data_IF_693544142459
#
_entry.id   IF_693544142459
#
_cell.length_a   1.000
_cell.length_b   1.000
_cell.length_c   1.000
_cell.angle_alpha   90.00
_cell.angle_beta   90.00
_cell.angle_gamma   90.00
#
_symmetry.space_group_name_H-M   'P 1'
#
loop_
_entity.id
_entity.type
_entity.pdbx_description
1 polymer ?
#
# COMPACT_ATOMS: atom_id res chain seq x y z
N UNK A 1 -65.57 -6.25 -51.84
CA UNK A 1 -64.73 -7.63 -51.25
C UNK A 1 -63.48 -7.40 -52.01
N UNK A 2 -62.53 -7.51 -51.04
CA UNK A 2 -61.43 -8.02 -51.44
C UNK A 2 -60.18 -7.86 -50.88
N UNK A 3 -59.81 -8.04 -49.58
CA UNK A 3 -58.69 -7.49 -48.74
C UNK A 3 -57.39 -7.83 -49.52
N UNK A 4 -56.74 -6.78 -49.61
CA UNK A 4 -54.99 -8.00 -50.43
C UNK A 4 -54.28 -7.63 -49.18
N UNK A 5 -54.84 -9.08 -48.06
CA UNK A 5 -53.49 -8.81 -47.17
C UNK A 5 -52.45 -9.44 -47.88
N UNK A 6 -51.00 -8.08 -47.26
CA UNK A 6 -49.54 -8.01 -47.62
C UNK A 6 -49.07 -9.39 -46.49
N UNK A 7 -48.68 -10.01 -47.23
CA UNK A 7 -47.61 -10.68 -46.59
C UNK A 7 -46.73 -10.66 -46.35
N UNK A 8 -46.05 -10.51 -44.95
CA UNK A 8 -44.67 -9.89 -44.17
C UNK A 8 -43.99 -11.07 -43.94
N UNK A 9 -43.17 -11.54 -44.99
CA UNK A 9 -42.63 -12.67 -44.68
C UNK A 9 -41.52 -12.63 -43.42
N UNK A 10 -41.91 -12.91 -42.20
CA UNK A 10 -40.48 -12.51 -40.91
C UNK A 10 -39.69 -13.56 -41.16
N UNK A 11 -38.44 -13.04 -42.06
CA UNK A 11 -37.50 -13.82 -42.19
C UNK A 11 -36.99 -14.15 -40.64
N UNK A 12 -36.40 -15.22 -40.54
CA UNK A 12 -36.30 -15.46 -38.97
C UNK A 12 -34.72 -15.67 -38.55
N UNK A 13 -34.03 -14.45 -38.23
CA UNK A 13 -32.43 -14.34 -37.95
C UNK A 13 -32.33 -15.86 -36.95
N UNK A 14 -31.59 -16.55 -37.67
CA UNK A 14 -30.81 -17.68 -36.96
C UNK A 14 -30.22 -16.44 -35.54
N UNK A 15 -30.85 -17.04 -34.36
CA UNK A 15 -30.24 -16.79 -32.51
C UNK A 15 -28.74 -17.29 -32.68
N UNK A 16 -27.59 -17.29 -33.14
CA UNK A 16 -26.23 -17.89 -32.79
C UNK A 16 -26.17 -17.62 -31.56
N UNK A 17 -26.56 -19.04 -31.08
CA UNK A 17 -25.86 -18.52 -28.85
C UNK A 17 -24.62 -19.38 -28.94
N UNK A 18 -24.04 -18.60 -28.02
CA UNK A 18 -22.67 -19.15 -27.68
C UNK A 18 -22.51 -20.88 -27.50
N UNK A 19 -21.55 -21.46 -27.90
CA UNK A 19 -21.64 -22.95 -27.34
C UNK A 19 -20.89 -23.07 -26.07
N UNK A 20 -20.81 -24.07 -25.47
CA UNK A 20 -20.23 -24.20 -23.94
C UNK A 20 -18.81 -24.54 -24.02
N UNK A 21 -18.51 -25.15 -25.36
CA UNK A 21 -16.89 -25.00 -25.76
C UNK A 21 -16.10 -23.61 -25.93
N UNK A 22 -17.15 -22.33 -26.32
CA UNK A 22 -16.77 -21.60 -26.55
C UNK A 22 -16.17 -20.71 -25.53
N UNK A 23 -17.13 -20.64 -24.48
CA UNK A 23 -17.02 -20.04 -23.48
C UNK A 23 -15.87 -21.03 -22.13
N UNK A 24 -15.84 -22.10 -22.50
CA UNK A 24 -14.66 -22.77 -21.68
C UNK A 24 -13.29 -22.32 -22.34
N UNK A 25 -12.97 -22.08 -23.68
CA UNK A 25 -12.17 -21.59 -24.23
C UNK A 25 -11.68 -20.18 -23.56
N UNK A 26 -12.83 -19.79 -24.20
CA UNK A 26 -12.50 -18.49 -23.23
C UNK A 26 -12.20 -17.34 -21.82
N UNK A 27 -12.65 -18.57 -20.78
CA UNK A 27 -12.19 -19.06 -19.70
C UNK A 27 -10.80 -19.39 -19.52
N UNK A 28 -10.48 -20.55 -20.23
CA UNK A 28 -8.81 -20.70 -20.27
C UNK A 28 -8.07 -19.53 -21.07
N UNK A 29 -8.76 -18.91 -21.72
CA UNK A 29 -7.53 -17.74 -22.10
C UNK A 29 -7.14 -16.59 -20.71
N UNK A 30 -8.81 -16.39 -20.61
CA UNK A 30 -8.87 -15.31 -19.54
C UNK A 30 -8.00 -15.81 -18.03
N UNK A 31 -8.08 -17.16 -17.60
CA UNK A 31 -7.01 -17.57 -16.52
C UNK A 31 -5.22 -17.59 -16.96
N UNK A 32 -5.04 -17.97 -18.35
CA UNK A 32 -3.68 -17.19 -18.30
C UNK A 32 -3.66 -16.28 -18.56
N UNK A 33 -3.91 -15.45 -19.28
CA UNK A 33 -3.96 -13.70 -18.95
C UNK A 33 -3.75 -13.80 -17.58
N UNK A 34 -5.10 -13.25 -16.70
CA UNK A 34 -5.10 -13.45 -15.50
C UNK A 34 -3.49 -13.47 -14.61
N UNK A 35 -3.20 -14.88 -14.94
CA UNK A 35 -1.92 -15.19 -14.07
C UNK A 35 -0.63 -14.53 -14.06
N UNK A 36 -0.33 -13.98 -15.52
CA UNK A 36 0.75 -12.98 -15.77
C UNK A 36 0.22 -11.58 -15.49
N UNK A 37 -0.81 -11.03 -16.12
CA UNK A 37 -0.59 -9.82 -15.35
C UNK A 37 -0.77 -9.26 -14.07
N UNK A 38 -0.54 -9.84 -13.08
CA UNK A 38 -1.20 -9.73 -11.19
C UNK A 38 0.05 -9.18 -10.89
N UNK A 39 1.45 -9.83 -11.30
CA UNK A 39 2.60 -9.53 -10.61
C UNK A 39 3.35 -8.04 -10.53
N UNK A 40 2.98 -7.72 -12.24
CA UNK A 40 3.77 -6.04 -12.24
C UNK A 40 2.89 -4.94 -11.65
N UNK A 41 1.65 -5.13 -11.37
CA UNK A 41 0.92 -4.19 -10.38
C UNK A 41 1.22 -3.99 -9.17
N UNK A 42 1.34 -4.70 -8.53
CA UNK A 42 1.73 -5.11 -7.05
C UNK A 42 3.40 -4.82 -6.62
N UNK A 43 4.59 -4.96 -7.94
CA UNK A 43 5.53 -3.72 -7.60
C UNK A 43 5.59 -2.06 -7.72
N UNK A 44 4.74 -2.07 -8.78
CA UNK A 44 4.38 -0.31 -8.70
C UNK A 44 3.81 -0.21 -7.17
N UNK A 45 2.66 -0.46 -7.13
CA UNK A 45 2.21 -0.04 -5.80
C UNK A 45 2.91 -0.72 -4.39
N UNK A 46 3.96 -1.53 -4.62
CA UNK A 46 4.66 -1.92 -3.39
C UNK A 46 6.42 -0.38 -3.36
N UNK A 47 6.54 -0.04 -4.50
CA UNK A 47 7.17 0.96 -4.74
C UNK A 47 6.75 2.31 -4.29
N UNK A 48 5.76 2.55 -4.63
CA UNK A 48 5.25 3.72 -4.81
C UNK A 48 4.60 3.72 -2.83
N UNK A 49 4.48 2.57 -2.21
CA UNK A 49 4.55 2.51 -0.91
C UNK A 49 5.43 2.90 -0.03
N UNK A 50 6.52 2.07 -0.61
CA UNK A 50 7.96 2.43 -0.18
C UNK A 50 8.55 3.77 -0.18
N UNK A 51 8.20 4.54 -1.23
CA UNK A 51 8.57 6.01 -1.61
C UNK A 51 7.69 6.37 -0.30
N UNK A 52 6.22 6.25 -0.10
CA UNK A 52 5.44 6.98 0.79
C UNK A 52 6.22 7.02 2.27
N UNK A 53 6.87 5.93 2.72
CA UNK A 53 6.84 5.45 4.26
C UNK A 53 8.22 6.38 4.38
N UNK A 54 9.30 6.14 3.56
CA UNK A 54 10.71 7.02 3.15
C UNK A 54 10.22 8.69 3.59
N UNK A 55 9.49 9.26 2.77
CA UNK A 55 8.78 10.93 2.82
C UNK A 55 8.28 11.04 4.20
N UNK A 56 7.74 10.46 4.61
CA UNK A 56 7.24 10.11 5.89
C UNK A 56 7.98 9.86 7.27
N UNK A 57 9.23 8.98 7.15
CA UNK A 57 10.07 8.55 7.90
C UNK A 57 11.09 9.83 8.28
N UNK A 58 11.34 10.79 6.80
CA UNK A 58 11.80 12.13 6.95
C UNK A 58 11.26 13.27 7.49
N UNK A 59 10.17 13.14 7.41
CA UNK A 59 8.94 14.07 8.02
C UNK A 59 8.60 14.36 9.50
N UNK A 60 8.74 12.47 10.23
CA UNK A 60 8.59 12.72 11.16
C UNK A 60 9.73 12.73 11.89
N UNK A 61 11.38 12.06 11.17
CA UNK A 61 12.20 13.06 11.80
C UNK A 61 12.54 14.64 12.05
N UNK A 62 12.15 14.86 11.50
CA UNK A 62 11.82 16.55 11.08
C UNK A 62 11.38 17.55 12.12
N UNK A 63 9.81 16.65 12.51
CA UNK A 63 9.19 16.98 13.69
C UNK A 63 9.89 16.70 15.14
N UNK A 64 10.48 15.44 14.96
CA UNK A 64 11.10 15.15 16.16
C UNK A 64 12.69 15.84 16.37
N UNK A 65 13.19 16.61 15.69
CA UNK A 65 14.20 17.38 15.81
C UNK A 65 14.11 18.48 16.52
N UNK A 66 12.72 19.00 15.70
CA UNK A 66 12.16 20.40 16.39
C UNK A 66 11.89 20.25 17.73
N UNK A 67 10.69 19.24 18.38
CA UNK A 67 10.83 18.97 19.36
C UNK A 67 11.69 18.57 20.38
N UNK A 68 12.94 18.36 20.12
CA UNK A 68 14.40 17.88 20.35
C UNK A 68 14.98 19.42 20.73
N UNK A 69 14.85 19.80 19.85
CA UNK A 69 15.60 21.58 19.96
C UNK A 69 14.57 22.48 21.26
N UNK A 70 13.67 21.90 21.61
CA UNK A 70 12.39 22.98 22.54
C UNK A 70 12.87 22.04 24.02
N UNK A 71 12.46 20.67 23.88
CA UNK A 71 12.42 20.05 24.79
C UNK A 71 13.57 19.48 25.37
N UNK A 72 14.66 19.30 24.98
CA UNK A 72 15.62 18.42 25.17
C UNK A 72 15.94 16.71 24.84
N UNK A 73 15.19 16.38 24.23
CA UNK A 73 14.45 15.03 23.61
C UNK A 73 13.72 14.32 23.35
N UNK A 74 13.97 13.57 22.40
CA UNK A 74 12.71 12.62 22.20
C UNK A 74 11.53 12.66 21.80
N UNK A 75 10.15 12.20 21.50
CA UNK A 75 9.21 11.27 22.44
C UNK A 75 9.14 10.20 21.33
N UNK A 76 9.41 9.13 22.22
CA UNK A 76 8.77 7.97 21.55
C UNK A 76 7.12 7.52 22.17
N UNK A 77 6.78 6.90 20.83
CA UNK A 77 5.76 6.45 20.67
C UNK A 77 5.35 5.20 19.91
N UNK A 78 3.90 4.60 19.68
CA UNK A 78 4.14 3.31 19.54
C UNK A 78 2.57 3.75 17.97
N UNK A 79 2.37 2.95 17.07
CA UNK A 79 1.22 3.36 16.04
C UNK A 79 -0.25 3.36 16.87
N UNK A 80 -0.63 4.69 16.14
CA UNK A 80 -1.80 4.62 17.36
C UNK A 80 -2.09 4.77 19.04
N UNK A 81 -1.01 5.24 19.78
CA UNK A 81 -0.97 4.90 20.99
C UNK A 81 0.32 6.29 21.72
N UNK A 82 -0.17 7.35 22.75
CA UNK A 82 1.17 8.27 22.97
C UNK A 82 2.00 8.82 22.11
N UNK A 83 0.96 9.50 20.68
CA UNK A 83 1.62 9.84 19.73
C UNK A 83 2.20 11.19 19.95
N UNK A 84 1.80 12.25 21.03
CA UNK A 84 1.92 13.69 21.65
C UNK A 84 1.72 14.74 20.63
N UNK A 85 1.13 13.91 19.84
CA UNK A 85 0.85 15.16 18.31
C UNK A 85 1.23 14.75 17.26
N UNK A 86 2.21 13.63 16.90
CA UNK A 86 3.42 13.32 16.02
C UNK A 86 2.22 12.56 15.01
N UNK A 87 2.49 12.21 13.49
CA UNK A 87 2.22 11.78 12.71
C UNK A 87 1.79 10.33 12.74
N UNK A 88 1.29 9.46 12.86
CA UNK A 88 2.07 7.84 13.17
C UNK A 88 1.28 6.91 11.58
N UNK A 89 1.30 7.73 10.84
CA UNK A 89 1.04 6.99 9.64
C UNK A 89 1.23 8.10 8.39
N UNK A 90 1.33 6.97 7.44
CA UNK A 90 2.71 7.18 6.07
C UNK A 90 1.49 8.67 5.14
N UNK A 91 0.19 7.47 4.55
CA UNK A 91 -0.53 8.45 3.64
C UNK A 91 -1.10 9.99 4.43
N UNK A 92 -2.47 10.18 3.88
CA UNK A 92 -3.39 11.38 4.22
C UNK A 92 -4.12 11.14 5.08
N UNK A 93 -4.94 9.65 5.58
CA UNK A 93 -5.43 8.98 6.21
C UNK A 93 -4.63 7.73 6.74
N UNK A 94 -4.81 7.43 8.30
CA UNK A 94 -4.74 5.59 8.54
C UNK A 94 -4.98 4.72 7.27
N UNK A 95 -6.31 4.96 7.29
CA UNK A 95 -7.09 3.72 6.44
C UNK A 95 -6.21 3.30 5.06
N UNK A 96 -5.71 4.32 4.16
CA UNK A 96 -5.10 4.82 2.39
C UNK A 96 -3.61 4.70 3.20
N UNK A 97 -2.96 4.85 4.02
CA UNK A 97 -1.33 4.65 4.51
C UNK A 97 -0.76 3.30 4.21
N UNK A 98 0.32 3.21 3.39
CA UNK A 98 0.99 1.86 3.66
C UNK A 98 1.66 1.39 4.93
N UNK A 99 1.80 2.35 5.54
CA UNK A 99 2.95 2.33 7.20
C UNK A 99 2.18 2.63 7.74
N UNK A 100 2.74 2.42 9.29
CA UNK A 100 2.00 2.94 10.34
C UNK A 100 3.75 3.17 11.26
N UNK A 101 3.82 4.06 11.67
CA UNK A 101 4.91 4.92 12.31
C UNK A 101 5.47 4.83 13.65
N UNK A 102 6.10 4.41 14.03
CA UNK A 102 6.70 4.53 15.48
C UNK A 102 7.71 4.97 15.82
N UNK A 103 8.14 5.80 16.88
CA UNK A 103 9.35 6.34 17.82
C UNK A 103 10.01 5.19 18.50
N UNK A 104 11.06 5.16 18.86
CA UNK A 104 12.00 4.49 20.33
C UNK A 104 13.42 4.90 19.79
N UNK A 105 13.96 5.02 21.35
CA UNK A 105 15.14 5.10 21.82
C UNK A 105 15.73 3.77 20.41
N UNK A 106 17.32 4.42 20.42
CA UNK A 106 18.28 3.72 19.73
C UNK A 106 18.94 2.73 20.85
N UNK A 107 18.97 1.48 20.08
CA UNK A 107 19.62 0.22 21.10
C UNK A 107 20.76 0.67 21.74
N UNK A 108 20.61 0.42 23.39
CA UNK A 108 21.48 1.09 24.25
C UNK A 108 21.70 2.56 24.80
N UNK A 109 20.53 3.01 23.93
CA UNK A 109 20.88 4.59 23.86
C UNK A 109 18.83 4.73 24.63
N UNK A 110 18.97 6.46 25.03
CA UNK A 110 17.96 7.14 25.90
C UNK A 110 17.39 7.71 24.60
N UNK A 111 16.51 8.29 24.57
CA UNK A 111 15.42 9.31 23.63
C UNK A 111 16.08 10.43 24.18
N UNK A 112 17.34 10.86 24.99
CA UNK A 112 17.88 12.33 24.72
C UNK A 112 18.96 12.05 23.86
N UNK A 113 19.19 10.91 23.49
CA UNK A 113 20.39 11.03 22.31
C UNK A 113 20.19 10.22 21.09
N UNK A 114 19.53 9.43 20.95
CA UNK A 114 18.92 8.88 19.70
C UNK A 114 17.63 8.57 19.89
N UNK A 115 16.42 8.80 18.79
CA UNK A 115 15.44 8.02 18.28
C UNK A 115 15.85 7.69 16.61
N UNK A 116 15.04 6.25 16.56
CA UNK A 116 15.12 5.36 15.81
C UNK A 116 13.31 5.12 15.68
N UNK A 117 13.45 5.89 14.06
CA UNK A 117 11.72 5.47 13.90
C UNK A 117 11.61 4.56 12.84
N UNK A 118 10.37 4.09 12.81
CA UNK A 118 10.36 2.65 12.00
C UNK A 118 8.97 2.96 11.81
N UNK A 119 9.02 2.55 10.47
CA UNK A 119 7.88 2.53 9.19
C UNK A 119 7.27 0.94 9.09
N UNK A 120 6.22 0.54 9.38
CA UNK A 120 5.75 -1.01 9.28
C UNK A 120 4.86 -0.95 8.49
N UNK A 121 5.23 -1.63 7.44
CA UNK A 121 3.96 -2.08 6.33
C UNK A 121 3.00 -2.94 6.72
N UNK A 122 1.38 -2.00 6.41
CA UNK A 122 0.27 -3.64 6.76
C UNK A 122 -0.15 -3.61 8.41
N UNK A 123 0.54 -2.67 9.18
CA UNK A 123 0.59 -3.07 10.63
C UNK A 123 -1.19 -2.52 11.19
N UNK A 124 -1.04 -2.63 12.23
CA UNK A 124 -2.71 -2.29 13.07
C UNK A 124 -2.85 -0.75 12.78
N UNK A 125 -4.05 -0.83 11.71
CA UNK A 125 -4.23 1.17 11.60
C UNK A 125 -3.90 1.50 10.65
N UNK A 126 -3.50 1.00 9.95
CA UNK A 126 -3.17 1.00 8.52
C UNK A 126 -4.06 -0.16 7.40
N UNK A 127 -3.62 0.19 6.33
CA UNK A 127 -3.92 -0.61 5.21
C UNK A 127 -3.46 -2.21 5.33
N UNK A 128 -4.07 -2.61 5.91
CA UNK A 128 -3.99 -4.30 6.37
C UNK A 128 -3.59 -5.22 4.46
N UNK A 129 -4.03 -4.57 3.69
CA UNK A 129 -4.08 -5.27 2.23
C UNK A 129 -2.65 -4.53 1.81
N UNK A 130 -1.93 -3.41 2.20
CA UNK A 130 -0.71 -3.12 1.62
C UNK A 130 0.64 -4.18 2.68
N UNK A 131 1.74 -4.71 1.38
CA UNK A 131 2.19 -6.03 2.06
C UNK A 131 3.64 -5.49 1.29
N UNK A 132 4.50 -5.41 1.90
CA UNK A 132 6.24 -5.58 1.25
C UNK A 132 6.96 -6.43 2.05
N UNK A 133 6.59 -7.74 1.77
CA UNK A 133 7.70 -9.23 2.12
C UNK A 133 8.83 -8.73 1.72
N UNK A 134 9.54 -8.37 0.17
CA UNK A 134 10.83 -8.55 0.02
C UNK A 134 11.39 -7.34 1.04
N UNK A 135 11.13 -5.85 1.38
CA UNK A 135 11.04 -4.87 2.23
C UNK A 135 11.12 -4.93 3.60
N UNK A 136 10.01 -5.45 3.56
CA UNK A 136 9.65 -5.17 5.34
C UNK A 136 9.08 -4.07 6.08
N UNK A 137 9.56 -3.39 7.47
CA UNK A 137 9.87 -2.39 7.97
C UNK A 137 10.95 -1.35 7.52
N UNK A 138 10.69 -0.46 7.13
CA UNK A 138 12.07 1.00 7.13
C UNK A 138 12.27 1.29 8.14
N UNK A 139 13.55 1.53 8.70
CA UNK A 139 13.94 2.31 9.42
C UNK A 139 14.77 3.48 9.08
N UNK A 140 14.21 4.74 10.00
CA UNK A 140 15.45 5.81 10.01
C UNK A 140 15.97 6.37 11.34
N UNK A 141 17.63 6.62 11.35
CA UNK A 141 17.67 6.98 12.45
C UNK A 141 18.18 8.56 12.74
N UNK A 142 18.41 9.39 13.97
CA UNK A 142 18.61 10.48 13.99
C UNK A 142 19.88 10.76 13.78
N UNK A 143 20.70 10.20 13.25
CA UNK A 143 22.41 10.13 12.77
C UNK A 143 21.90 10.02 11.27
N UNK A 144 21.28 9.67 11.22
CA UNK A 144 20.87 9.62 9.14
C UNK A 144 21.03 8.43 9.01
N UNK A 145 21.06 6.97 9.98
CA UNK A 145 21.73 5.87 9.73
C UNK A 145 19.61 5.20 8.97
N UNK A 146 20.08 5.10 7.94
CA UNK A 146 18.84 4.23 6.83
C UNK A 146 19.16 2.56 6.86
N UNK A 147 18.00 1.99 7.11
CA UNK A 147 17.92 0.13 6.94
C UNK A 147 16.31 -0.01 6.76
N UNK A 148 16.34 -1.44 6.31
CA UNK A 148 15.14 -1.91 6.12
C UNK A 148 15.28 -3.15 6.40
N UNK A 149 14.34 -4.26 6.78
CA UNK A 149 14.23 -5.36 7.10
C UNK A 149 15.10 -6.15 5.84
N UNK A 150 14.60 -5.69 4.43
CA UNK A 150 14.95 -6.10 2.87
C UNK A 150 16.42 -5.41 2.97
N UNK A 151 16.66 -6.34 1.51
CA UNK A 151 18.08 -5.58 0.88
C UNK A 151 17.98 -4.41 -0.05
N UNK A 152 18.37 -3.84 -0.40
CA UNK A 152 18.16 -2.60 -0.91
C UNK A 152 16.97 -1.72 -1.11
N UNK A 153 16.47 -1.51 -0.17
CA UNK A 153 14.98 -1.24 0.03
C UNK A 153 15.11 0.37 0.74
N UNK A 154 15.86 1.10 0.43
CA UNK A 154 16.24 2.73 1.01
C UNK A 154 16.59 3.84 -0.08
#
# INVERSE_FOLDING_TARGET
MNDMKLRTRHLKTPSYGFTLLEIMIVLAIVVILGGMGWNGYRHIIQKAGRSEGRAALLQLLLQEERHFSHQHRYQGFTAGSGTGGFKWYSGATPETSAYALSARACDGETLSTCVLLKASPGAEGVNRNYGDTECGALYLDSRGGRRADGKDCW
#
